data_IF_397702255241
#
_entry.id   IF_397702255241
#
_cell.length_a   1.000
_cell.length_b   1.000
_cell.length_c   1.000
_cell.angle_alpha   90.00
_cell.angle_beta   90.00
_cell.angle_gamma   90.00
#
_symmetry.space_group_name_H-M   'P 1'
#
loop_
_entity.id
_entity.type
_entity.pdbx_description
1 polymer ?
#
# COMPACT_ATOMS: atom_id res chain seq x y z
N UNK A 1 -26.47 -1.21 -1.53
CA UNK A 1 -26.28 -0.31 -1.15
C UNK A 1 -26.85 0.47 -0.02
N UNK A 2 -27.84 0.21 0.49
CA UNK A 2 -28.28 1.12 1.64
C UNK A 2 -27.84 1.19 2.71
N UNK A 3 -26.97 0.15 3.07
CA UNK A 3 -25.84 -0.05 4.45
C UNK A 3 -24.57 1.46 3.95
N UNK A 4 -24.13 1.36 2.84
CA UNK A 4 -23.34 2.33 2.33
C UNK A 4 -23.75 3.69 1.94
N UNK A 5 -24.99 4.06 1.88
CA UNK A 5 -26.11 5.71 2.08
C UNK A 5 -26.10 5.83 3.23
N UNK A 6 -24.93 6.71 3.88
CA UNK A 6 -24.58 7.25 4.67
C UNK A 6 -26.17 7.61 5.85
N UNK A 7 -25.57 8.11 7.10
CA UNK A 7 -26.98 8.83 8.06
C UNK A 7 -27.46 9.48 7.36
N UNK A 8 -26.73 10.54 6.64
CA UNK A 8 -27.15 11.90 6.06
C UNK A 8 -28.48 11.50 4.84
N UNK A 9 -28.14 10.90 4.08
CA UNK A 9 -29.67 10.87 3.24
C UNK A 9 -31.12 10.19 3.99
N UNK A 10 -30.49 9.34 5.34
CA UNK A 10 -31.83 8.52 5.72
C UNK A 10 -32.61 10.06 6.73
N UNK A 11 -31.43 10.93 7.57
CA UNK A 11 -31.81 11.85 8.26
C UNK A 11 -32.97 13.07 7.32
N UNK A 12 -31.95 13.20 5.75
CA UNK A 12 -32.99 14.36 5.19
C UNK A 12 -33.89 13.63 4.75
N UNK A 13 -34.09 12.35 4.27
CA UNK A 13 -35.50 12.02 4.16
C UNK A 13 -36.46 12.13 4.97
N UNK A 14 -35.93 11.34 5.94
CA UNK A 14 -37.03 11.51 7.88
C UNK A 14 -37.76 12.63 7.77
N UNK A 15 -36.33 14.17 7.89
CA UNK A 15 -36.59 15.03 7.87
C UNK A 15 -37.96 15.92 7.14
N UNK A 16 -37.46 15.91 5.94
CA UNK A 16 -38.05 16.51 4.53
C UNK A 16 -39.36 15.43 4.93
N UNK A 17 -39.70 14.37 5.05
CA UNK A 17 -41.09 14.17 5.21
C UNK A 17 -41.74 13.46 6.07
N UNK A 18 -41.24 14.71 7.17
CA UNK A 18 -41.71 14.41 8.47
C UNK A 18 -42.15 13.18 9.10
N UNK A 19 -41.36 12.30 8.52
CA UNK A 19 -41.70 10.82 9.01
C UNK A 19 -42.25 10.20 10.17
N UNK A 20 -42.15 10.95 11.26
CA UNK A 20 -43.16 10.57 12.75
C UNK A 20 -44.45 10.88 12.35
N UNK A 21 -44.72 11.62 11.73
CA UNK A 21 -46.36 12.14 11.78
C UNK A 21 -46.83 11.17 10.47
N UNK A 22 -46.53 11.18 9.62
CA UNK A 22 -46.80 10.24 8.48
C UNK A 22 -46.58 8.78 8.67
N UNK A 23 -45.68 8.54 9.48
CA UNK A 23 -46.14 7.25 10.23
C UNK A 23 -47.32 6.45 10.70
N UNK A 24 -47.67 7.68 11.66
CA UNK A 24 -48.45 7.73 12.43
C UNK A 24 -49.65 7.61 12.13
N UNK A 25 -50.07 8.42 11.09
CA UNK A 25 -51.41 8.59 10.04
C UNK A 25 -51.32 6.96 10.06
N UNK A 26 -50.47 6.58 8.54
CA UNK A 26 -50.76 5.54 7.89
C UNK A 26 -50.53 4.26 8.73
N UNK A 27 -50.08 3.77 10.26
CA UNK A 27 -50.66 2.96 11.01
C UNK A 27 -51.98 3.19 11.37
N UNK A 28 -52.90 4.72 12.03
CA UNK A 28 -53.99 5.08 12.35
C UNK A 28 -54.79 4.64 11.32
N UNK A 29 -54.72 4.83 9.97
CA UNK A 29 -55.47 4.84 9.02
C UNK A 29 -55.64 3.62 8.44
N UNK A 30 -54.69 2.48 8.48
CA UNK A 30 -54.42 0.92 7.63
C UNK A 30 -54.87 -0.06 8.99
N UNK A 31 -54.58 0.82 10.25
CA UNK A 31 -55.40 -0.12 11.12
C UNK A 31 -57.09 -0.38 11.19
N UNK A 32 -57.81 1.11 11.25
CA UNK A 32 -59.25 1.42 10.91
C UNK A 32 -59.47 0.40 9.24
N UNK A 33 -59.03 0.48 8.59
CA UNK A 33 -59.48 -0.44 7.15
C UNK A 33 -59.00 -1.77 7.62
N UNK A 34 -58.07 -2.72 8.65
CA UNK A 34 -58.02 -4.10 8.69
C UNK A 34 -59.26 -4.04 9.81
N UNK A 35 -59.92 -3.23 10.50
CA UNK A 35 -60.98 -3.60 11.19
C UNK A 35 -62.02 -3.57 10.61
N UNK A 36 -62.06 -2.55 9.77
CA UNK A 36 -63.47 -2.78 8.31
C UNK A 36 -63.43 -3.50 7.68
N UNK A 37 -62.56 -4.63 7.58
CA UNK A 37 -62.68 -5.96 6.82
C UNK A 37 -62.57 -6.73 7.81
N UNK A 38 -61.95 -6.98 8.86
CA UNK A 38 -62.36 -7.93 9.75
C UNK A 38 -63.48 -7.90 10.49
N UNK A 39 -64.41 -6.93 10.48
CA UNK A 39 -65.68 -6.92 10.57
C UNK A 39 -66.59 -7.66 9.57
N UNK A 40 -65.94 -7.34 8.27
CA UNK A 40 -67.04 -8.10 7.02
C UNK A 40 -66.12 -9.56 7.11
N UNK A 41 -65.49 -10.43 7.73
CA UNK A 41 -64.74 -11.74 7.68
C UNK A 41 -65.23 -12.73 8.38
N UNK A 42 -65.97 -13.98 8.59
CA UNK A 42 -66.65 -14.01 9.44
C UNK A 42 -66.11 -15.54 10.28
N UNK A 43 -65.30 -16.08 8.99
CA UNK A 43 -63.94 -16.89 9.85
C UNK A 43 -62.52 -16.96 9.49
N UNK A 44 -62.10 -15.44 9.56
CA UNK A 44 -60.86 -15.29 9.36
C UNK A 44 -60.76 -13.99 9.46
N UNK A 45 -59.39 -13.58 10.62
CA UNK A 45 -58.79 -12.53 11.17
C UNK A 45 -57.36 -11.91 10.72
N UNK A 46 -57.33 -10.51 10.95
CA UNK A 46 -55.94 -10.46 10.63
C UNK A 46 -54.87 -10.54 12.67
N UNK A 47 -54.19 -11.09 11.82
CA UNK A 47 -53.25 -11.40 13.76
C UNK A 47 -52.18 -10.63 13.21
N UNK A 48 -51.98 -9.73 14.45
CA UNK A 48 -50.27 -9.26 14.17
C UNK A 48 -49.55 -10.14 14.43
N UNK A 49 -48.76 -10.17 13.75
CA UNK A 49 -47.76 -11.84 13.69
C UNK A 49 -46.00 -10.88 14.24
N UNK A 50 -45.36 -11.52 15.26
CA UNK A 50 -44.17 -10.99 15.79
C UNK A 50 -44.05 -9.76 16.53
N UNK A 51 -43.32 -9.68 16.90
CA UNK A 51 -42.32 -8.17 18.12
C UNK A 51 -42.87 -7.32 17.66
N UNK A 52 -42.92 -6.97 16.03
CA UNK A 52 -42.95 -5.26 15.58
C UNK A 52 -44.90 -5.47 15.25
N UNK A 53 -45.65 -4.91 15.78
CA UNK A 53 -46.37 -4.72 15.70
C UNK A 53 -47.24 -3.55 14.63
N UNK A 54 -46.48 -2.34 14.54
CA UNK A 54 -46.75 -1.19 13.44
C UNK A 54 -45.73 -0.81 12.66
N UNK A 55 -46.36 -0.42 11.50
CA UNK A 55 -45.25 -0.14 10.99
C UNK A 55 -44.30 1.69 11.18
N UNK A 56 -42.89 0.19 11.18
CA UNK A 56 -41.76 1.79 11.21
C UNK A 56 -41.86 2.32 10.67
N UNK A 57 -40.59 3.78 10.84
CA UNK A 57 -39.93 5.08 10.41
C UNK A 57 -38.84 4.42 9.80
N UNK A 58 -38.53 3.55 9.53
CA UNK A 58 -37.40 3.13 9.27
C UNK A 58 -37.64 2.45 7.97
N UNK A 59 -38.76 2.15 7.96
CA UNK A 59 -38.75 0.89 6.89
C UNK A 59 -39.81 2.09 6.08
N UNK A 60 -40.30 3.35 6.02
CA UNK A 60 -41.08 3.86 5.38
C UNK A 60 -39.80 4.63 4.75
N UNK A 61 -38.57 5.15 5.66
CA UNK A 61 -37.46 5.64 4.53
C UNK A 61 -36.84 4.83 4.11
N UNK A 62 -36.87 3.39 4.12
CA UNK A 62 -35.94 2.41 3.09
C UNK A 62 -36.64 2.28 2.30
N UNK A 63 -38.47 2.33 2.18
CA UNK A 63 -39.40 1.91 0.94
C UNK A 63 -39.01 3.01 0.28
N UNK A 64 -39.30 4.49 0.60
CA UNK A 64 -38.81 5.73 -0.40
C UNK A 64 -37.29 5.88 -1.05
N UNK A 65 -36.28 4.99 -0.07
CA UNK A 65 -35.22 5.08 -0.92
C UNK A 65 -35.40 4.41 -2.22
N UNK A 66 -35.20 2.69 -1.69
CA UNK A 66 -35.67 2.01 -2.49
C UNK A 66 -36.42 2.45 -3.69
N UNK A 67 -37.87 2.86 -3.90
CA UNK A 67 -38.44 3.40 -4.87
C UNK A 67 -38.07 4.54 -5.77
N UNK A 68 -36.98 5.16 -5.26
CA UNK A 68 -36.29 6.37 -6.11
C UNK A 68 -35.09 5.75 -6.68
N UNK A 69 -34.61 4.83 -6.17
CA UNK A 69 -33.63 4.51 -6.94
C UNK A 69 -33.26 3.14 -7.90
N UNK A 70 -34.87 2.53 -7.28
CA UNK A 70 -35.26 1.85 -8.93
C UNK A 70 -35.80 2.29 -10.02
N UNK A 71 -35.99 3.94 -10.07
CA UNK A 71 -36.49 4.62 -11.02
C UNK A 71 -34.97 4.58 -11.84
N UNK A 72 -33.88 4.35 -11.50
CA UNK A 72 -32.33 5.09 -11.57
C UNK A 72 -31.73 3.50 -12.13
N UNK A 73 -31.32 3.63 -13.72
CA UNK A 73 -30.20 2.88 -14.45
C UNK A 73 -28.68 3.60 -13.84
N UNK A 74 -27.94 2.54 -13.06
CA UNK A 74 -26.29 2.63 -13.60
C UNK A 74 -25.76 2.64 -15.18
N UNK A 75 -25.43 3.28 -15.50
CA UNK A 75 -24.34 3.37 -17.01
C UNK A 75 -23.04 3.41 -17.05
N UNK A 76 -22.68 3.07 -17.57
CA UNK A 76 -21.00 3.51 -18.02
C UNK A 76 -20.99 4.20 -18.75
N UNK A 77 -20.42 5.64 -18.79
CA UNK A 77 -19.95 6.50 -19.84
C UNK A 77 -18.56 6.48 -20.43
N UNK A 78 -18.90 6.20 -21.98
CA UNK A 78 -17.30 6.56 -22.42
C UNK A 78 -18.00 7.94 -23.19
N UNK A 79 -16.81 8.51 -24.05
CA UNK A 79 -16.59 9.66 -24.97
C UNK A 79 -17.73 9.78 -25.63
N UNK A 80 -18.28 8.89 -26.24
CA UNK A 80 -19.70 8.51 -27.11
C UNK A 80 -20.67 7.96 -26.96
N UNK A 81 -20.68 6.32 -25.88
CA UNK A 81 -21.14 5.85 -25.58
C UNK A 81 -21.86 5.59 -24.23
N UNK A 82 -23.14 5.10 -23.61
CA UNK A 82 -23.98 5.00 -22.56
C UNK A 82 -24.00 3.73 -22.63
N UNK A 83 -23.37 2.75 -21.81
CA UNK A 83 -23.55 0.77 -21.77
C UNK A 83 -24.46 1.03 -20.43
N UNK A 84 -25.30 -0.04 -20.02
CA UNK A 84 -26.29 -0.23 -18.81
C UNK A 84 -25.13 -1.16 -18.11
N UNK A 85 -25.38 -0.95 -16.94
CA UNK A 85 -24.53 -2.11 -16.43
C UNK A 85 -25.02 -3.64 -16.40
N UNK A 86 -26.06 -3.99 -17.08
CA UNK A 86 -26.52 -5.33 -17.04
C UNK A 86 -25.75 -5.56 -18.41
N UNK A 87 -25.21 -5.03 -19.17
CA UNK A 87 -24.66 -4.99 -21.20
C UNK A 87 -23.21 -5.55 -20.61
N UNK A 88 -22.86 -4.86 -19.45
CA UNK A 88 -20.87 -5.12 -18.68
C UNK A 88 -20.97 -6.36 -18.74
N UNK A 89 -19.08 -6.48 -18.64
CA UNK A 89 -18.81 -7.99 -18.68
C UNK A 89 -19.06 -8.43 -16.88
N UNK A 90 -18.73 -9.76 -16.94
CA UNK A 90 -18.58 -9.95 -14.85
C UNK A 90 -17.86 -9.13 -14.50
N UNK A 91 -16.57 -8.42 -14.58
CA UNK A 91 -15.55 -7.96 -14.25
C UNK A 91 -15.65 -6.80 -14.41
N UNK A 92 -15.93 -6.22 -15.86
CA UNK A 92 -16.57 -4.52 -15.26
C UNK A 92 -17.91 -4.52 -14.72
N UNK A 93 -18.93 -5.14 -14.17
CA UNK A 93 -20.03 -5.26 -13.09
C UNK A 93 -19.34 -4.57 -11.84
N UNK A 94 -18.69 -6.07 -11.24
CA UNK A 94 -17.23 -6.21 -10.49
C UNK A 94 -16.70 -4.34 -10.26
N UNK A 95 -16.20 -3.91 -10.93
CA UNK A 95 -15.58 -2.71 -11.33
C UNK A 95 -16.76 -1.78 -11.00
N UNK A 96 -17.87 -1.93 -11.58
CA UNK A 96 -18.80 -0.66 -10.89
C UNK A 96 -19.11 -0.96 -9.52
N UNK A 97 -19.45 -1.88 -9.09
CA UNK A 97 -19.95 -1.76 -7.69
C UNK A 97 -18.78 -1.90 -7.05
N UNK A 98 -17.48 -1.84 -6.97
CA UNK A 98 -16.57 -0.93 -6.15
C UNK A 98 -16.16 0.54 -6.29
N UNK A 99 -16.38 1.37 -7.35
CA UNK A 99 -16.83 2.21 -7.86
C UNK A 99 -17.49 2.93 -6.95
N UNK A 100 -18.74 2.32 -7.14
CA UNK A 100 -20.06 3.02 -6.27
C UNK A 100 -19.72 2.50 -4.91
N UNK A 101 -19.55 1.78 -4.35
CA UNK A 101 -18.91 1.85 -3.17
C UNK A 101 -17.88 2.67 -2.72
N UNK A 102 -17.02 3.28 -3.64
CA UNK A 102 -16.01 4.00 -3.02
C UNK A 102 -16.39 5.35 -3.58
N UNK A 103 -17.62 5.71 -3.76
CA UNK A 103 -18.16 7.06 -4.28
C UNK A 103 -19.05 7.25 -2.95
N UNK A 104 -19.51 6.08 -2.64
CA UNK A 104 -20.59 6.30 -1.72
C UNK A 104 -19.36 6.76 -0.44
N UNK A 105 -18.73 5.79 0.16
CA UNK A 105 -17.81 5.76 1.26
C UNK A 105 -17.17 7.05 1.32
N UNK A 106 -16.41 7.52 0.36
CA UNK A 106 -15.47 8.91 0.15
C UNK A 106 -16.32 9.97 0.15
N UNK A 107 -17.74 9.69 -0.01
CA UNK A 107 -18.59 11.05 -0.12
C UNK A 107 -18.70 11.73 1.45
N UNK A 108 -18.34 10.79 2.64
CA UNK A 108 -18.34 11.13 3.78
C UNK A 108 -17.26 10.58 4.46
N UNK A 109 -16.07 10.51 4.53
CA UNK A 109 -14.96 9.55 4.86
C UNK A 109 -14.93 9.86 6.68
N UNK A 110 -15.21 10.94 6.86
CA UNK A 110 -15.76 10.73 8.90
C UNK A 110 -16.63 10.28 8.98
N UNK A 111 -17.54 9.71 9.31
CA UNK A 111 -18.78 8.69 9.89
C UNK A 111 -18.61 8.88 11.55
N UNK A 112 -19.50 8.97 12.14
CA UNK A 112 -19.82 8.23 13.97
C UNK A 112 -20.07 7.06 14.13
N UNK A 113 -19.81 6.33 13.01
CA UNK A 113 -19.96 4.85 12.85
C UNK A 113 -18.72 4.16 12.14
N UNK A 114 -18.27 2.83 12.64
CA UNK A 114 -16.98 2.07 12.49
C UNK A 114 -17.52 1.40 11.14
N UNK A 115 -17.22 1.62 10.21
CA UNK A 115 -17.36 0.78 8.70
C UNK A 115 -16.03 -0.41 8.61
N UNK A 116 -16.37 -1.55 8.36
CA UNK A 116 -15.68 -2.18 7.41
C UNK A 116 -16.56 -3.10 6.58
N UNK A 117 -15.42 -2.74 5.14
CA UNK A 117 -15.62 -3.54 4.13
C UNK A 117 -15.23 -5.04 3.55
N UNK A 118 -15.68 -5.72 3.67
CA UNK A 118 -15.12 -6.99 2.80
C UNK A 118 -15.72 -7.14 1.84
N UNK A 119 -14.55 -7.80 1.05
CA UNK A 119 -15.04 -8.06 -0.71
C UNK A 119 -14.40 -9.01 -1.24
N UNK A 120 -14.93 -10.01 -1.21
CA UNK A 120 -14.52 -11.27 -2.34
C UNK A 120 -13.35 -11.06 -3.31
N UNK A 121 -12.96 -11.80 -3.88
CA UNK A 121 -11.65 -11.74 -4.73
C UNK A 121 -12.09 -10.24 -5.64
N UNK A 122 -11.82 -9.33 -5.63
CA UNK A 122 -12.16 -7.91 -6.22
C UNK A 122 -11.49 -7.87 -7.61
N UNK A 123 -10.25 -8.44 -7.75
CA UNK A 123 -9.66 -8.38 -9.19
C UNK A 123 -10.43 -9.39 -10.19
N UNK A 124 -11.43 -10.45 -9.54
CA UNK A 124 -11.98 -11.54 -10.28
C UNK A 124 -12.43 -11.27 -12.62
N UNK A 125 -12.04 -11.99 -12.66
CA UNK A 125 -12.21 -11.41 -14.04
C UNK A 125 -12.07 -9.94 -14.93
N UNK A 126 -10.98 -9.25 -13.62
CA UNK A 126 -10.22 -8.04 -14.92
C UNK A 126 -9.62 -8.33 -15.08
N UNK A 127 -8.57 -7.42 -16.30
CA UNK A 127 -7.62 -7.50 -16.54
C UNK A 127 -6.19 -6.89 -15.31
N UNK A 128 -5.08 -7.47 -15.77
CA UNK A 128 -4.21 -6.71 -14.80
C UNK A 128 -3.86 -5.59 -14.09
N UNK A 129 -3.93 -4.72 -15.71
CA UNK A 129 -4.06 -3.06 -15.59
C UNK A 129 -5.68 -2.74 -14.36
N UNK A 130 -6.56 -3.22 -14.62
CA UNK A 130 -7.87 -2.65 -14.11
C UNK A 130 -7.78 -3.35 -12.76
N UNK A 131 -6.98 -4.27 -12.27
CA UNK A 131 -6.65 -4.51 -11.05
C UNK A 131 -5.86 -3.60 -10.09
N UNK A 132 -4.93 -3.23 -10.79
CA UNK A 132 -4.26 -1.68 -10.05
C UNK A 132 -5.15 -0.55 -9.21
N UNK A 133 -5.74 -0.06 -10.62
CA UNK A 133 -6.69 0.96 -10.14
C UNK A 133 -8.04 0.59 -9.01
N UNK A 134 -8.16 -0.57 -8.94
CA UNK A 134 -9.08 -1.15 -8.14
C UNK A 134 -8.66 -1.33 -6.75
N UNK A 135 -7.47 -2.16 -6.25
CA UNK A 135 -6.16 -1.72 -5.49
C UNK A 135 -6.36 -0.59 -5.09
N UNK A 136 -6.22 0.06 -5.67
CA UNK A 136 -5.46 1.52 -5.31
C UNK A 136 -6.71 2.23 -4.39
N UNK A 137 -7.76 2.13 -4.89
CA UNK A 137 -9.56 2.35 -4.59
C UNK A 137 -9.48 1.67 -3.20
N UNK A 138 -9.11 0.46 -3.58
CA UNK A 138 -9.57 -0.56 -1.82
C UNK A 138 -8.65 0.22 -0.74
N UNK A 139 -6.95 0.42 -1.26
CA UNK A 139 -6.16 1.44 -0.18
C UNK A 139 -6.55 2.70 0.35
N UNK A 140 -7.10 3.56 -0.85
CA UNK A 140 -7.51 4.65 -0.39
C UNK A 140 -8.72 4.53 0.52
N UNK A 141 -9.65 3.85 0.33
CA UNK A 141 -10.64 3.35 1.33
C UNK A 141 -9.95 2.94 2.71
N UNK A 142 -8.89 2.27 2.40
CA UNK A 142 -8.66 1.44 4.04
C UNK A 142 -8.08 2.80 5.01
N UNK A 143 -7.84 4.07 4.30
CA UNK A 143 -7.09 5.23 4.96
C UNK A 143 -8.51 5.77 5.91
N UNK A 144 -9.18 5.33 6.10
CA UNK A 144 -10.64 5.87 6.61
C UNK A 144 -11.36 4.80 7.08
N UNK A 145 -11.41 3.29 6.37
CA UNK A 145 -12.51 2.25 6.88
C UNK A 145 -11.32 1.16 6.86
N UNK A 146 -12.09 -0.03 7.81
CA UNK A 146 -11.30 -1.32 7.50
C UNK A 146 -11.87 -2.61 6.41
N UNK A 147 -10.57 -1.99 5.98
CA UNK A 147 -10.74 -3.12 4.45
C UNK A 147 -9.95 -4.40 4.38
N UNK A 148 -11.31 -5.55 4.08
CA UNK A 148 -10.92 -7.04 4.28
C UNK A 148 -11.05 -7.55 2.77
N UNK A 149 -10.12 -8.41 2.23
CA UNK A 149 -10.24 -8.67 0.86
C UNK A 149 -9.88 -10.10 0.86
N UNK A 150 -10.00 -11.26 0.39
CA UNK A 150 -9.38 -12.60 -0.39
C UNK A 150 -8.78 -11.89 -1.53
N UNK A 151 -8.55 -12.87 -1.99
CA UNK A 151 -6.90 -12.55 -3.67
C UNK A 151 -6.45 -13.67 -3.78
N UNK A 152 -6.45 -14.09 -4.91
CA UNK A 152 -5.26 -15.10 -5.34
C UNK A 152 -4.62 -14.17 -6.37
N UNK A 153 -4.58 -12.87 -6.30
CA UNK A 153 -3.40 -12.32 -7.24
C UNK A 153 -2.53 -11.69 -6.39
N UNK A 154 -1.17 -11.87 -6.37
CA UNK A 154 -0.49 -11.39 -5.49
C UNK A 154 0.57 -9.95 -5.71
N UNK A 155 0.25 -9.47 -7.18
CA UNK A 155 0.11 -8.03 -7.41
C UNK A 155 -0.52 -7.10 -6.95
N UNK A 156 -1.37 -7.11 -5.98
CA UNK A 156 -1.62 -6.03 -5.07
C UNK A 156 -0.94 -5.93 -3.81
N UNK A 157 0.87 -6.49 -3.96
CA UNK A 157 1.72 -6.32 -2.56
C UNK A 157 2.33 -5.30 -2.66
N UNK A 158 2.66 -4.76 -4.14
CA UNK A 158 3.28 -3.45 -3.92
C UNK A 158 2.83 -2.50 -3.87
N UNK A 159 1.21 -2.63 -4.40
CA UNK A 159 0.25 -1.21 -4.15
C UNK A 159 -0.29 -1.25 -2.67
N UNK A 160 -0.43 -1.76 -1.94
CA UNK A 160 -0.97 -2.29 -0.37
C UNK A 160 0.20 -2.02 0.33
N UNK A 161 0.82 -1.07 0.67
CA UNK A 161 2.06 -0.99 1.36
C UNK A 161 1.44 -0.71 3.22
N UNK A 162 0.39 -1.13 3.22
CA UNK A 162 -0.05 -0.99 4.73
C UNK A 162 -1.23 -1.84 5.03
N UNK A 163 -0.94 -2.54 5.86
CA UNK A 163 -2.01 -3.67 6.19
C UNK A 163 -0.96 -4.90 6.49
N UNK A 164 -2.39 -6.11 6.98
CA UNK A 164 -1.65 -7.50 6.83
C UNK A 164 -2.47 -8.60 5.84
N UNK A 165 -1.15 -9.22 5.20
CA UNK A 165 -1.61 -10.46 4.46
C UNK A 165 -1.71 -11.68 4.91
N UNK A 166 -2.53 -12.26 5.05
CA UNK A 166 -2.82 -13.56 5.89
C UNK A 166 -2.86 -14.81 4.82
N UNK A 167 -1.88 -15.26 4.64
CA UNK A 167 -1.59 -16.84 3.71
C UNK A 167 -2.05 -18.04 4.62
N UNK A 168 -3.70 -18.54 3.51
CA UNK A 168 -4.23 -19.37 4.17
C UNK A 168 -3.62 -20.90 3.44
N UNK A 169 -3.37 -22.03 4.66
CA UNK A 169 -2.82 -23.20 4.05
C UNK A 169 -3.60 -24.06 4.82
N UNK A 170 -3.84 -25.41 3.99
CA UNK A 170 -4.96 -26.65 5.08
C UNK A 170 -3.81 -27.28 5.59
N UNK A 171 -4.24 -27.70 6.74
CA UNK A 171 -3.13 -28.71 7.14
C UNK A 171 -4.45 -29.70 8.25
N UNK A 172 -4.32 -31.11 7.68
CA UNK A 172 -5.59 -31.98 7.73
C UNK A 172 -6.78 -31.27 7.83
N UNK A 173 -7.24 -31.50 9.27
CA UNK A 173 -8.95 -30.65 9.77
C UNK A 173 -8.48 -29.12 9.60
N UNK A 174 -7.33 -28.59 9.80
CA UNK A 174 -7.21 -27.38 10.26
C UNK A 174 -6.76 -26.31 9.19
N UNK A 175 -7.04 -25.01 9.71
CA UNK A 175 -6.88 -23.95 8.30
C UNK A 175 -5.09 -22.85 9.28
N UNK A 176 -3.97 -23.23 8.70
CA UNK A 176 -3.05 -22.20 9.14
C UNK A 176 -3.30 -20.65 8.98
N UNK A 177 -2.83 -20.00 9.61
CA UNK A 177 -2.56 -18.77 8.97
C UNK A 177 -1.53 -18.45 9.18
N UNK A 178 -0.58 -18.12 8.37
CA UNK A 178 0.90 -16.87 8.13
C UNK A 178 0.62 -15.45 7.51
N UNK A 179 1.36 -14.97 8.93
CA UNK A 179 0.52 -13.73 8.83
C UNK A 179 2.43 -12.72 8.79
N UNK A 180 2.05 -11.98 7.56
CA UNK A 180 3.07 -10.65 7.01
C UNK A 180 2.48 -9.73 6.98
N UNK A 181 3.73 -8.49 7.45
CA UNK A 181 3.28 -7.18 7.46
C UNK A 181 3.73 -6.83 5.93
N UNK A 182 2.35 -6.38 5.15
CA UNK A 182 2.34 -5.95 3.90
C UNK A 182 3.89 -4.82 3.41
N UNK A 183 4.65 -3.99 4.34
CA UNK A 183 5.37 -3.12 3.70
C UNK A 183 6.51 -3.45 4.35
N UNK A 184 6.72 -5.10 4.39
CA UNK A 184 7.79 -6.03 4.19
C UNK A 184 7.77 -7.44 4.18
N UNK A 185 6.93 -7.42 3.43
CA UNK A 185 6.22 -8.84 2.99
C UNK A 185 7.44 -9.71 2.61
N UNK A 186 7.98 -9.15 1.94
CA UNK A 186 9.28 -9.98 0.86
C UNK A 186 10.46 -10.66 1.73
N UNK A 187 10.78 -9.61 3.00
CA UNK A 187 12.33 -9.81 3.81
C UNK A 187 11.28 -10.39 4.65
N UNK A 188 10.03 -10.64 5.07
CA UNK A 188 9.57 -11.60 6.31
C UNK A 188 9.66 -12.74 5.52
N UNK A 189 9.25 -12.85 4.38
CA UNK A 189 9.64 -14.29 3.45
C UNK A 189 10.79 -14.42 3.90
N UNK A 190 11.94 -13.91 3.14
CA UNK A 190 12.93 -14.08 2.51
C UNK A 190 14.06 -15.33 4.29
N UNK A 191 13.68 -14.19 5.69
CA UNK A 191 14.45 -14.27 6.45
C UNK A 191 13.21 -15.65 7.15
N UNK A 192 12.92 -16.06 6.91
CA UNK A 192 11.90 -17.40 7.56
C UNK A 192 12.83 -18.13 6.62
N UNK A 193 13.42 -19.48 7.64
CA UNK A 193 13.77 -20.71 7.01
C UNK A 193 13.71 -21.30 5.68
N UNK A 194 14.44 -21.11 4.79
CA UNK A 194 14.48 -22.01 3.68
C UNK A 194 13.37 -23.47 4.13
N UNK A 195 12.11 -23.16 3.36
CA UNK A 195 11.39 -25.24 3.40
C UNK A 195 10.22 -24.30 4.04
N UNK A 196 9.29 -23.43 4.10
CA UNK A 196 8.15 -23.30 4.95
C UNK A 196 7.50 -22.42 3.72
N UNK A 197 7.85 -22.06 2.85
CA UNK A 197 6.76 -21.16 1.54
C UNK A 197 7.89 -22.28 0.54
N UNK A 198 6.11 -22.88 -0.15
CA UNK A 198 6.23 -23.43 -1.59
C UNK A 198 7.48 -22.54 -2.54
N UNK A 199 7.80 -23.19 -3.09
CA UNK A 199 8.90 -22.78 -4.62
C UNK A 199 7.74 -22.10 -5.50
N UNK A 200 6.49 -22.62 -5.76
CA UNK A 200 5.44 -21.88 -6.81
C UNK A 200 5.01 -20.73 -6.09
N UNK A 201 4.69 -21.30 -4.70
CA UNK A 201 4.62 -19.36 -4.27
C UNK A 201 5.35 -18.42 -4.56
N UNK A 202 6.53 -18.45 -4.39
CA UNK A 202 7.61 -17.71 -4.61
C UNK A 202 7.74 -17.35 -6.08
N UNK A 203 7.64 -18.11 -6.87
CA UNK A 203 7.83 -17.95 -8.51
C UNK A 203 6.09 -17.28 -8.93
N UNK A 204 4.95 -17.44 -8.43
CA UNK A 204 3.89 -16.90 -8.44
C UNK A 204 4.06 -15.68 -7.89
N UNK A 205 4.43 -15.05 -6.94
CA UNK A 205 4.58 -14.05 -6.30
C UNK A 205 5.06 -12.89 -6.77
N UNK A 206 6.34 -13.48 -7.60
CA UNK A 206 7.38 -12.81 -8.00
C UNK A 206 6.75 -12.40 -8.89
N UNK A 207 6.56 -13.16 -9.99
CA UNK A 207 5.73 -13.31 -11.39
C UNK A 207 4.84 -12.11 -11.51
N UNK A 208 3.94 -12.44 -10.81
CA UNK A 208 2.59 -11.04 -10.58
C UNK A 208 3.57 -10.05 -10.19
N UNK A 209 4.24 -9.89 -9.03
CA UNK A 209 4.84 -8.68 -8.83
C UNK A 209 5.74 -7.77 -9.86
N UNK A 210 6.25 -8.70 -11.02
CA UNK A 210 7.29 -8.03 -11.77
C UNK A 210 5.98 -7.73 -13.09
N UNK A 211 4.89 -8.46 -13.30
CA UNK A 211 4.43 -8.23 -14.48
C UNK A 211 3.43 -6.74 -13.76
N UNK A 212 2.96 -7.10 -12.29
CA UNK A 212 2.28 -6.18 -12.06
C UNK A 212 3.07 -4.41 -12.08
N UNK A 213 4.40 -4.32 -11.72
CA UNK A 213 5.31 -3.23 -12.00
C UNK A 213 5.83 -3.07 -13.86
N UNK A 214 5.15 -3.86 -14.44
CA UNK A 214 5.38 -3.58 -16.19
C UNK A 214 4.18 -3.18 -15.98
N UNK A 215 3.08 -3.56 -16.19
CA UNK A 215 1.98 -2.91 -16.10
C UNK A 215 1.64 -1.52 -15.85
N UNK A 216 1.79 -1.33 -14.43
CA UNK A 216 1.90 0.01 -14.02
C UNK A 216 2.27 1.29 -14.41
N UNK A 217 3.68 1.03 -14.94
CA UNK A 217 4.38 1.91 -15.73
C UNK A 217 3.74 2.42 -17.13
N UNK A 218 3.21 1.42 -17.50
CA UNK A 218 2.60 1.62 -18.97
C UNK A 218 0.80 2.85 -19.09
N UNK A 219 0.69 2.43 -17.56
CA UNK A 219 -1.07 3.57 -17.53
C UNK A 219 -0.72 5.56 -17.66
N UNK A 220 -2.19 5.56 -18.25
CA UNK A 220 -1.71 6.76 -18.30
C UNK A 220 -1.26 8.09 -17.42
N UNK A 221 -1.74 7.42 -15.87
CA UNK A 221 -1.35 8.15 -14.95
C UNK A 221 -0.10 6.94 -14.30
N UNK A 222 1.25 6.99 -14.61
CA UNK A 222 2.00 6.10 -14.56
C UNK A 222 2.54 5.83 -13.24
N UNK A 223 2.52 4.36 -12.47
CA UNK A 223 3.61 4.73 -11.21
C UNK A 223 4.52 4.56 -11.10
N UNK A 224 5.70 5.10 -10.72
CA UNK A 224 7.21 5.13 -10.60
C UNK A 224 7.21 4.18 -9.68
N UNK A 225 8.76 3.57 -8.96
CA UNK A 225 9.18 2.22 -8.34
C UNK A 225 10.24 2.84 -8.54
N UNK A 226 10.71 2.42 -6.44
CA UNK A 226 12.19 2.51 -6.30
C UNK A 226 12.45 1.08 -5.59
N UNK A 227 13.18 0.27 -5.84
CA UNK A 227 12.77 -0.85 -5.19
C UNK A 227 14.56 -0.81 -4.34
N UNK A 228 14.45 -1.64 -3.09
CA UNK A 228 15.37 -1.49 -2.40
C UNK A 228 15.41 -2.82 -1.68
N UNK A 229 16.79 -3.20 -1.09
CA UNK A 229 17.09 -4.47 0.02
C UNK A 229 16.14 -4.53 0.96
N UNK A 230 16.23 -3.90 2.34
CA UNK A 230 15.22 -3.83 3.10
C UNK A 230 14.30 -2.84 3.49
N UNK A 231 13.53 -3.52 4.61
CA UNK A 231 12.76 -2.50 5.37
C UNK A 231 13.50 -0.91 5.77
N UNK A 232 14.63 -1.05 6.66
CA UNK A 232 15.59 -0.19 7.06
C UNK A 232 15.85 1.00 6.16
N UNK A 233 15.69 0.54 4.78
CA UNK A 233 16.07 1.45 3.59
C UNK A 233 14.84 2.12 3.40
N UNK A 234 13.63 1.02 3.30
CA UNK A 234 12.54 1.63 2.78
C UNK A 234 11.82 2.69 3.89
N UNK A 235 12.52 2.48 5.07
CA UNK A 235 12.24 3.74 6.11
C UNK A 235 12.68 4.94 5.53
N UNK A 236 14.18 5.12 5.66
CA UNK A 236 14.97 6.59 4.85
C UNK A 236 14.32 6.98 3.60
N UNK A 237 14.00 5.78 2.51
CA UNK A 237 13.53 6.35 1.25
C UNK A 237 12.39 7.11 1.35
N UNK A 238 11.13 6.24 1.95
CA UNK A 238 10.09 6.64 2.48
C UNK A 238 10.22 8.04 2.77
N UNK A 239 11.39 8.63 3.68
CA UNK A 239 10.94 9.54 4.64
C UNK A 239 11.59 10.99 3.57
N UNK A 240 12.88 10.71 2.57
CA UNK A 240 13.13 11.62 2.11
C UNK A 240 12.58 11.64 0.80
N UNK A 241 11.70 10.71 -0.23
CA UNK A 241 10.89 10.74 -1.04
C UNK A 241 9.33 11.23 -0.80
N UNK A 242 9.30 11.75 0.33
CA UNK A 242 7.54 12.16 0.67
C UNK A 242 7.13 13.01 -0.39
N UNK A 243 7.74 13.82 -0.95
CA UNK A 243 7.15 14.42 -1.83
C UNK A 243 6.88 14.19 -3.23
N UNK A 244 7.80 12.83 -3.79
CA UNK A 244 7.71 12.29 -5.33
C UNK A 244 6.78 11.42 -4.85
N UNK A 245 6.56 10.44 -3.38
CA UNK A 245 5.52 9.79 -3.60
C UNK A 245 4.10 10.06 -3.67
N UNK A 246 3.65 11.37 -3.46
CA UNK A 246 2.85 12.22 -3.73
C UNK A 246 2.41 12.37 -5.27
N UNK A 247 3.59 13.04 -5.67
CA UNK A 247 3.49 13.96 -6.88
C UNK A 247 3.82 13.29 -8.02
N UNK A 248 4.58 12.09 -7.91
CA UNK A 248 5.05 11.17 -8.84
C UNK A 248 4.61 9.40 -9.11
N UNK A 249 3.49 9.87 -7.93
CA UNK A 249 3.24 8.05 -7.69
C UNK A 249 4.58 7.21 -7.72
N UNK A 250 5.51 7.57 -6.61
CA UNK A 250 6.38 6.97 -6.17
C UNK A 250 5.70 5.70 -5.52
N UNK A 251 6.46 4.64 -5.36
CA UNK A 251 6.44 3.13 -4.63
C UNK A 251 7.60 2.89 -4.64
N UNK A 252 7.86 2.61 -3.28
CA UNK A 252 8.82 2.21 -2.45
C UNK A 252 9.29 0.97 -1.94
N UNK A 253 9.89 -0.32 -2.39
CA UNK A 253 9.41 -1.79 -2.62
C UNK A 253 10.74 -2.31 -2.00
N UNK A 254 10.69 -2.89 -0.52
CA UNK A 254 11.93 -3.51 -0.10
C UNK A 254 11.55 -4.91 -0.23
N UNK A 255 12.94 -5.84 -0.60
CA UNK A 255 12.58 -7.29 -1.40
C UNK A 255 13.39 -7.75 -0.66
N UNK A 256 14.08 -8.12 0.33
CA UNK A 256 14.91 -9.08 1.33
C UNK A 256 16.31 -8.85 0.76
N UNK A 257 17.05 -8.21 0.26
CA UNK A 257 18.16 -8.59 -0.04
C UNK A 257 18.59 -7.52 -1.67
N UNK A 258 19.93 -7.52 -1.47
CA UNK A 258 20.81 -7.47 -3.00
C UNK A 258 20.16 -8.48 -4.18
N UNK A 259 19.89 -9.65 -4.22
CA UNK A 259 19.77 -10.75 -4.74
C UNK A 259 18.60 -11.12 -5.07
N UNK A 260 17.59 -10.01 -4.49
CA UNK A 260 16.29 -10.23 -4.81
C UNK A 260 16.04 -9.00 -5.80
N UNK A 261 16.96 -7.99 -5.30
CA UNK A 261 16.58 -7.01 -5.97
C UNK A 261 17.24 -7.10 -7.12
N UNK A 262 17.80 -7.53 -7.29
CA UNK A 262 19.06 -7.97 -9.00
C UNK A 262 17.75 -9.01 -10.00
N UNK A 263 17.30 -10.15 -8.94
CA UNK A 263 16.25 -11.09 -9.63
C UNK A 263 15.05 -9.85 -10.33
N UNK A 264 14.75 -8.91 -9.32
CA UNK A 264 13.33 -8.26 -9.62
C UNK A 264 13.65 -7.60 -11.44
N UNK A 265 14.84 -6.94 -11.15
CA UNK A 265 15.27 -6.50 -12.15
C UNK A 265 15.79 -7.01 -13.44
N UNK A 266 16.28 -8.16 -13.65
CA UNK A 266 16.46 -9.34 -14.47
C UNK A 266 15.13 -9.32 -15.37
N UNK A 267 14.13 -9.89 -14.47
CA UNK A 267 12.92 -10.56 -15.00
C UNK A 267 12.18 -8.75 -15.70
N UNK A 268 12.44 -7.66 -15.08
CA UNK A 268 11.83 -6.47 -15.94
C UNK A 268 12.78 -5.90 -16.78
N UNK A 269 13.17 -6.46 -17.24
CA UNK A 269 14.56 -5.96 -18.27
C UNK A 269 14.05 -6.47 -19.36
N UNK A 270 13.41 -8.18 -20.00
CA UNK A 270 13.24 -8.48 -20.83
C UNK A 270 11.98 -7.64 -21.20
N UNK A 271 10.78 -7.96 -20.68
CA UNK A 271 9.50 -7.09 -21.48
C UNK A 271 9.48 -5.86 -21.67
N UNK A 272 10.56 -5.01 -20.49
CA UNK A 272 11.24 -3.93 -20.88
C UNK A 272 11.61 -3.49 -22.13
N UNK A 273 12.56 -3.82 -22.51
CA UNK A 273 13.17 -4.26 -24.06
C UNK A 273 12.56 -3.96 -25.35
N UNK A 274 11.39 -4.45 -24.95
CA UNK A 274 10.37 -4.32 -26.00
C UNK A 274 9.51 -2.84 -26.23
N UNK A 275 9.86 -1.90 -25.22
CA UNK A 275 9.12 -0.78 -25.18
C UNK A 275 9.96 0.27 -25.60
N UNK A 276 9.45 1.14 -26.45
CA UNK A 276 10.16 2.20 -26.87
C UNK A 276 10.40 3.34 -26.02
N UNK A 277 9.01 3.53 -25.42
CA UNK A 277 9.12 4.95 -24.43
C UNK A 277 7.56 4.17 -23.30
N UNK A 278 8.51 3.68 -22.21
CA UNK A 278 7.77 3.84 -20.57
C UNK A 278 7.48 4.70 -20.28
N UNK A 279 5.88 5.12 -19.60
CA UNK A 279 5.51 6.34 -18.81
C UNK A 279 6.11 6.39 -17.99
N UNK A 280 6.36 5.25 -17.32
CA UNK A 280 6.66 5.17 -15.61
C UNK A 280 8.12 4.77 -15.59
N UNK A 281 8.51 5.13 -14.80
CA UNK A 281 10.29 4.76 -14.27
C UNK A 281 10.75 3.54 -12.91
N UNK A 282 11.46 3.33 -13.29
CA UNK A 282 11.86 1.89 -12.37
C UNK A 282 13.74 2.65 -11.77
N UNK A 283 13.89 2.66 -10.30
CA UNK A 283 15.39 3.11 -9.75
C UNK A 283 15.18 1.24 -8.74
N UNK A 284 16.10 0.82 -8.86
CA UNK A 284 17.24 -0.37 -8.00
C UNK A 284 17.65 0.48 -7.16
N UNK A 285 18.02 0.31 -6.27
CA UNK A 285 19.17 0.77 -5.19
C UNK A 285 19.75 -0.53 -4.65
N UNK A 286 20.80 -0.77 -3.79
CA UNK A 286 21.73 -1.72 -3.41
C UNK A 286 22.90 -1.00 -2.57
N UNK A 287 22.98 -1.63 -1.38
CA UNK A 287 24.04 -1.51 -0.95
C UNK A 287 25.60 -1.98 -1.61
N UNK A 288 26.87 -1.54 -1.08
CA UNK A 288 27.81 -1.96 -1.88
C UNK A 288 28.67 -2.99 -1.03
N UNK A 289 28.62 -4.67 -1.07
CA UNK A 289 29.06 -5.64 -0.58
C UNK A 289 30.53 -5.78 -1.06
N UNK A 290 31.37 -6.60 -0.64
CA UNK A 290 32.96 -6.52 -0.60
C UNK A 290 32.83 -7.74 -1.80
N UNK A 291 31.82 -8.81 -2.31
CA UNK A 291 31.78 -9.19 -3.45
C UNK A 291 30.99 -8.31 -4.36
N UNK A 292 31.47 -7.95 -5.58
CA UNK A 292 30.70 -7.96 -6.83
C UNK A 292 29.65 -8.77 -7.01
N UNK A 293 28.85 -8.19 -7.40
CA UNK A 293 27.53 -9.03 -8.27
C UNK A 293 28.10 -9.10 -9.71
N UNK A 294 28.48 -10.13 -9.57
CA UNK A 294 29.45 -10.48 -11.32
C UNK A 294 28.32 -10.64 -12.01
N UNK A 295 28.39 -10.10 -13.46
CA UNK A 295 27.22 -10.87 -14.23
C UNK A 295 26.16 -9.26 -14.23
N UNK A 296 26.66 -8.46 -13.95
CA UNK A 296 25.19 -7.18 -14.28
C UNK A 296 25.59 -7.09 -16.16
N UNK A 297 23.60 -6.70 -16.27
CA UNK A 297 23.51 -6.25 -17.57
C UNK A 297 24.48 -5.40 -18.00
N UNK A 298 25.33 -4.93 -18.85
CA UNK A 298 26.17 -4.02 -19.73
C UNK A 298 24.44 -2.97 -20.38
N UNK A 299 24.91 -1.88 -19.61
CA UNK A 299 23.94 -0.96 -20.79
C UNK A 299 22.94 -0.92 -19.66
N UNK A 300 22.17 0.54 -19.77
CA UNK A 300 21.39 1.36 -19.29
C UNK A 300 20.58 1.03 -20.90
N UNK A 301 20.08 0.05 -20.96
CA UNK A 301 19.30 0.43 -22.32
C UNK A 301 17.78 1.10 -22.49
N UNK A 302 17.41 1.51 -20.99
CA UNK A 302 16.40 2.30 -21.09
C UNK A 302 16.96 3.26 -19.91
N UNK A 303 16.64 4.92 -20.38
CA UNK A 303 16.80 6.04 -19.85
C UNK A 303 15.10 5.59 -18.45
N UNK A 304 14.56 4.57 -18.59
CA UNK A 304 13.49 4.31 -17.50
C UNK A 304 13.60 3.46 -16.66
N UNK A 305 14.67 2.31 -16.79
CA UNK A 305 14.98 1.67 -15.44
C UNK A 305 16.78 1.84 -15.21
N UNK A 306 17.07 1.84 -14.17
CA UNK A 306 18.39 2.19 -13.70
C UNK A 306 18.49 0.93 -12.04
N UNK A 307 19.64 0.21 -12.92
CA UNK A 307 20.03 -0.55 -10.93
C UNK A 307 21.11 0.39 -10.90
N UNK A 308 21.66 0.84 -9.58
CA UNK A 308 22.56 1.27 -8.90
C UNK A 308 23.13 0.76 -7.58
N UNK A 309 24.10 0.92 -7.53
CA UNK A 309 24.75 0.70 -5.83
C UNK A 309 25.14 1.81 -5.05
N UNK A 310 25.39 2.03 -3.97
CA UNK A 310 25.82 3.21 -2.90
C UNK A 310 26.82 3.19 -3.03
N UNK A 311 28.21 4.04 -2.91
CA UNK A 311 29.64 3.77 -2.83
C UNK A 311 30.39 5.04 -2.44
N UNK A 312 30.98 4.94 -1.34
CA UNK A 312 31.53 5.86 -0.67
C UNK A 312 32.78 6.24 -1.42
N UNK A 313 33.30 7.36 -1.93
CA UNK A 313 34.39 7.50 -2.48
C UNK A 313 35.36 8.13 -1.69
N UNK A 314 36.15 7.57 -0.78
CA UNK A 314 37.36 8.62 -0.05
C UNK A 314 38.07 9.17 -0.50
N UNK A 315 38.42 9.32 -1.70
CA UNK A 315 38.83 10.54 -2.41
C UNK A 315 38.37 12.01 -2.12
N UNK A 316 36.79 12.20 -2.84
CA UNK A 316 36.30 13.18 -3.37
C UNK A 316 35.16 13.75 -2.05
N UNK A 317 35.30 12.24 -0.45
CA UNK A 317 34.51 12.74 0.38
C UNK A 317 33.44 13.03 -0.12
N UNK A 318 32.89 12.11 -0.61
CA UNK A 318 31.02 11.66 -1.47
C UNK A 318 30.74 10.26 -1.70
N UNK A 319 29.14 10.48 -1.61
CA UNK A 319 28.75 9.13 -2.12
C UNK A 319 28.37 9.04 -3.05
N UNK A 320 28.83 7.91 -4.00
CA UNK A 320 28.06 8.36 -5.15
C UNK A 320 27.10 7.06 -5.55
N UNK A 321 26.61 7.02 -6.73
CA UNK A 321 25.91 6.13 -7.32
C UNK A 321 26.48 5.03 -8.42
N UNK A 322 26.68 4.19 -8.17
CA UNK A 322 27.99 3.32 -9.30
C UNK A 322 26.79 2.57 -9.96
N UNK A 323 27.55 2.17 -11.09
CA UNK A 323 26.33 1.08 -11.59
C UNK A 323 27.45 -0.41 -11.20
N UNK A 324 26.44 -1.44 -11.44
CA UNK A 324 26.35 -2.75 -10.05
C UNK A 324 27.61 -3.65 -10.55
N UNK A 325 28.26 -3.61 -12.00
CA UNK A 325 29.51 -3.97 -12.97
C UNK A 325 30.46 -3.21 -12.13
N UNK A 326 30.54 -2.41 -11.75
CA UNK A 326 31.61 -1.07 -11.54
C UNK A 326 32.48 -2.25 -10.34
N UNK A 327 34.42 -2.33 -10.43
CA UNK A 327 34.99 -3.06 -10.13
C UNK A 327 35.36 -2.45 -8.71
N UNK A 328 34.47 -1.44 -8.22
CA UNK A 328 34.54 -0.24 -6.66
C UNK A 328 34.82 -1.61 -5.73
N UNK A 329 35.05 -1.95 -4.57
CA UNK A 329 34.28 -2.44 -3.29
C UNK A 329 34.50 -2.33 -2.35
N UNK A 330 34.13 -0.94 -2.14
CA UNK A 330 34.64 -0.06 -0.64
C UNK A 330 32.58 -0.38 -0.22
N UNK A 331 32.65 -1.32 1.23
CA UNK A 331 31.44 -1.89 1.65
C UNK A 331 30.69 -0.29 1.60
N UNK A 332 29.38 0.07 1.52
CA UNK A 332 28.86 0.73 1.89
C UNK A 332 27.73 0.93 1.82
N UNK A 333 26.80 0.97 2.91
CA UNK A 333 25.33 0.92 3.50
C UNK A 333 24.50 2.45 3.29
N UNK A 334 22.97 2.05 3.56
CA UNK A 334 22.43 3.61 3.94
C UNK A 334 22.63 4.33 4.85
N UNK A 335 22.84 3.33 5.83
CA UNK A 335 23.71 3.93 7.25
C UNK A 335 24.91 5.05 7.27
N UNK A 336 25.33 4.46 6.15
CA UNK A 336 26.90 5.13 6.03
C UNK A 336 26.96 6.84 5.00
N UNK A 337 25.32 6.41 4.65
CA UNK A 337 25.25 8.01 3.46
C UNK A 337 24.01 8.41 4.11
N UNK A 338 24.28 8.70 5.26
CA UNK A 338 22.99 9.38 6.44
C UNK A 338 23.47 10.84 6.53
N UNK A 339 23.15 11.22 7.27
CA UNK A 339 22.89 13.34 7.52
C UNK A 339 24.15 13.25 8.85
N UNK A 340 25.41 13.14 8.85
CA UNK A 340 25.79 13.42 10.49
C UNK A 340 25.37 13.50 11.87
N UNK A 341 25.32 15.11 11.58
CA UNK A 341 24.27 15.60 12.72
C UNK A 341 23.01 14.91 13.34
N UNK A 342 22.57 13.91 12.42
CA UNK A 342 21.21 13.14 12.51
C UNK A 342 21.67 11.88 13.13
N UNK A 343 22.04 11.31 12.65
CA UNK A 343 22.94 10.35 12.58
C UNK A 343 23.50 9.82 13.95
N UNK A 344 24.60 11.35 14.29
CA UNK A 344 25.34 11.21 15.60
C UNK A 344 23.69 11.15 16.58
N UNK A 345 22.86 12.07 16.81
CA UNK A 345 21.94 12.58 17.24
C UNK A 345 20.95 11.21 17.83
N UNK A 346 20.70 10.32 16.55
CA UNK A 346 20.36 9.26 17.12
C UNK A 346 21.16 8.31 17.74
N UNK A 347 22.29 7.77 17.05
CA UNK A 347 23.50 6.82 18.02
C UNK A 347 23.42 7.53 19.62
N UNK A 348 23.19 8.64 19.95
CA UNK A 348 23.30 9.31 21.08
C UNK A 348 21.95 8.51 22.38
N UNK A 349 20.71 8.45 21.44
CA UNK A 349 19.74 7.76 22.04
C UNK A 349 19.75 6.23 22.41
N UNK A 350 20.67 5.46 21.44
CA UNK A 350 21.01 4.10 21.89
C UNK A 350 22.40 3.86 22.67
N UNK A 351 22.69 4.69 23.37
CA UNK A 351 24.26 4.33 24.25
C UNK A 351 24.45 3.85 25.06
N UNK A 352 22.94 2.83 25.67
CA UNK A 352 23.02 2.10 26.54
C UNK A 352 22.95 0.64 26.12
N UNK A 353 22.34 0.74 24.72
CA UNK A 353 22.31 -0.82 23.70
C UNK A 353 23.82 -0.84 23.33
N UNK A 354 24.56 0.83 22.33
CA UNK A 354 25.96 0.10 22.27
C UNK A 354 27.01 -0.12 23.02
N UNK A 355 27.07 0.16 24.49
CA UNK A 355 27.74 -0.06 25.51
C UNK A 355 29.00 0.63 25.54
N UNK A 356 28.64 1.92 24.66
CA UNK A 356 29.92 2.84 24.73
C UNK A 356 29.35 4.22 24.34
N UNK A 357 30.16 5.42 25.41
CA UNK A 357 30.00 6.90 25.14
C UNK A 357 30.40 6.97 23.86
N UNK A 358 29.90 8.48 23.36
CA UNK A 358 30.05 8.96 22.40
C UNK A 358 30.26 10.33 22.77
N UNK A 359 31.53 10.97 23.36
CA UNK A 359 32.35 11.77 23.68
C UNK A 359 32.45 12.60 22.48
N UNK A 360 32.43 13.98 22.30
CA UNK A 360 32.22 15.28 21.85
C UNK A 360 34.35 15.38 20.94
N UNK A 361 34.86 14.81 21.55
CA UNK A 361 35.92 14.22 21.14
C UNK A 361 35.77 13.29 20.01
N UNK A 362 34.94 12.44 19.64
CA UNK A 362 34.84 11.66 18.50
C UNK A 362 34.25 11.98 17.50
N UNK A 363 33.61 12.97 17.78
CA UNK A 363 33.01 13.98 16.03
C UNK A 363 33.78 14.68 15.68
N UNK A 364 33.50 14.53 13.90
CA UNK A 364 34.37 14.96 12.85
C UNK A 364 32.99 15.67 12.87
N UNK A 365 32.90 17.36 12.85
CA UNK A 365 32.26 18.29 12.82
C UNK A 365 32.18 18.47 10.81
N UNK A 366 33.02 18.33 10.25
CA UNK A 366 32.97 18.96 8.94
C UNK A 366 32.88 17.54 8.04
N UNK A 367 32.39 16.43 8.78
CA UNK A 367 31.84 15.22 8.31
C UNK A 367 30.50 15.69 6.82
N UNK A 368 30.45 14.97 5.63
CA UNK A 368 29.67 15.12 4.93
C UNK A 368 28.52 14.01 5.29
N UNK A 369 29.11 12.82 5.27
CA UNK A 369 27.97 11.43 5.31
C UNK A 369 28.59 10.78 6.84
N UNK A 370 27.20 10.55 7.24
CA UNK A 370 27.75 9.61 8.78
C UNK A 370 29.18 8.27 8.90
N UNK A 371 29.47 7.97 7.09
CA UNK A 371 30.88 6.79 7.46
C UNK A 371 31.92 7.61 8.08
N UNK A 372 32.16 9.20 7.66
CA UNK A 372 33.45 9.86 8.42
C UNK A 372 32.92 10.61 9.45
N UNK A 373 31.76 10.71 9.97
CA UNK A 373 30.93 11.51 11.02
C UNK A 373 31.72 11.32 12.55
N UNK A 374 32.36 9.97 12.83
CA UNK A 374 33.36 9.48 13.87
C UNK A 374 34.43 8.79 14.01
N UNK A 375 35.12 9.23 14.81
CA UNK A 375 36.95 9.08 15.36
C UNK A 375 36.63 7.93 16.35
N UNK A 376 36.03 6.28 15.91
CA UNK A 376 36.20 4.91 16.89
C UNK A 376 37.28 4.53 17.32
N UNK A 377 37.74 4.27 18.25
CA UNK A 377 38.80 3.73 19.01
C UNK A 377 38.03 2.29 17.87
N UNK A 378 39.31 0.80 17.34
CA UNK A 378 38.65 -0.40 16.88
C UNK A 378 37.47 -1.24 17.91
N UNK A 379 37.75 -1.24 19.23
CA UNK A 379 36.81 -1.72 19.77
C UNK A 379 35.07 -1.21 19.89
N UNK A 380 35.24 -0.24 19.65
CA UNK A 380 34.10 0.83 19.71
C UNK A 380 33.32 0.39 18.35
N UNK A 381 34.36 0.63 17.03
CA UNK A 381 33.73 0.09 15.72
C UNK A 381 32.86 -0.98 15.91
N UNK A 382 33.87 -2.03 16.24
CA UNK A 382 33.27 -3.54 16.48
C UNK A 382 31.98 -3.71 17.29
N UNK A 383 31.61 -2.75 18.43
CA UNK A 383 30.65 -2.29 19.10
C UNK A 383 29.41 -1.96 18.05
N UNK A 384 29.92 -0.98 17.49
CA UNK A 384 29.01 -0.28 16.61
C UNK A 384 28.36 -1.37 15.00
N UNK A 385 29.06 -2.11 14.81
CA UNK A 385 28.65 -2.86 13.99
C UNK A 385 28.22 -3.58 14.38
N UNK A 386 27.99 -4.66 15.63
CA UNK A 386 27.67 -6.04 16.40
C UNK A 386 25.85 -5.17 16.84
N UNK A 387 25.71 -3.62 16.99
CA UNK A 387 24.60 -3.02 17.22
C UNK A 387 23.98 -3.07 15.57
N UNK A 388 24.14 -2.84 14.34
CA UNK A 388 23.80 -2.75 13.52
C UNK A 388 22.73 -4.08 13.34
N UNK A 389 22.26 -5.02 13.99
CA UNK A 389 21.76 -6.24 13.75
C UNK A 389 19.98 -5.78 12.94
N UNK A 390 19.45 -6.42 11.97
CA UNK A 390 18.44 -6.03 11.24
C UNK A 390 17.23 -5.84 11.58
N UNK A 391 17.17 -6.25 13.11
CA UNK A 391 15.75 -5.15 14.57
C UNK A 391 16.51 -4.28 14.42
N UNK A 392 17.83 -3.46 14.99
CA UNK A 392 17.96 -2.60 15.12
C UNK A 392 18.75 -1.62 14.08
N UNK A 393 18.86 -1.93 12.92
CA UNK A 393 18.69 -0.65 11.81
C UNK A 393 17.26 -0.63 11.72
N UNK A 394 16.55 -1.34 12.24
CA UNK A 394 14.75 -0.76 11.55
C UNK A 394 14.80 0.43 13.05
N UNK A 395 15.03 -0.38 14.11
CA UNK A 395 14.69 1.07 15.27
C UNK A 395 15.18 2.07 14.93
N UNK A 396 16.93 2.07 14.59
CA UNK A 396 17.53 2.88 14.25
C UNK A 396 16.60 3.98 13.15
N UNK A 397 16.42 3.46 12.13
CA UNK A 397 15.97 4.34 10.94
C UNK A 397 14.48 4.95 10.89
N UNK A 398 13.85 4.29 12.03
CA UNK A 398 12.91 5.03 12.78
C UNK A 398 13.09 6.10 13.51
N UNK A 399 14.07 5.95 14.26
CA UNK A 399 14.31 6.76 15.81
C UNK A 399 14.89 8.28 14.43
N UNK A 400 15.57 7.85 13.51
CA UNK A 400 16.72 8.80 12.64
C UNK A 400 15.73 9.81 11.63
N UNK A 401 14.38 9.02 11.50
CA UNK A 401 13.76 9.39 10.91
C UNK A 401 12.43 10.78 11.72
N UNK A 402 12.35 10.28 12.87
CA UNK A 402 11.68 11.22 13.89
C UNK A 402 12.36 12.72 14.09
N UNK A 403 13.84 12.35 14.35
CA UNK A 403 14.68 13.63 14.37
C UNK A 403 15.13 14.56 13.20
N UNK A 404 14.69 13.65 12.42
CA UNK A 404 14.92 14.81 10.86
C UNK A 404 13.86 15.70 10.51
N UNK A 405 14.13 16.98 10.55
CA UNK A 405 13.21 17.55 10.23
C UNK A 405 13.40 18.36 8.75
N UNK A 406 13.78 17.39 7.94
CA UNK A 406 14.06 17.85 6.90
C UNK A 406 14.68 19.05 6.12
N UNK A 407 15.47 19.51 6.81
CA UNK A 407 15.98 20.55 6.08
C UNK A 407 17.14 20.89 5.04
N UNK A 408 17.37 18.95 4.99
CA UNK A 408 18.74 19.04 4.58
C UNK A 408 18.74 17.42 3.61
N UNK A 409 18.89 17.52 2.63
CA UNK A 409 18.95 16.22 1.88
C UNK A 409 20.06 15.66 1.33
N UNK A 410 20.52 14.32 1.56
CA UNK A 410 21.98 14.12 0.79
C UNK A 410 21.89 14.32 -0.51
N UNK A 411 23.11 14.22 -0.93
CA UNK A 411 23.29 14.39 -2.41
C UNK A 411 22.73 13.41 -3.56
N UNK A 412 22.98 12.32 -3.00
CA UNK A 412 22.61 10.92 -4.32
C UNK A 412 21.37 11.17 -3.36
N UNK A 413 20.41 11.15 -2.57
CA UNK A 413 19.11 11.25 -2.55
C UNK A 413 18.17 12.26 -3.55
N UNK A 414 18.96 13.34 -3.50
CA UNK A 414 18.47 14.32 -4.60
C UNK A 414 18.20 13.73 -6.03
N UNK A 415 20.01 12.95 -6.64
CA UNK A 415 20.20 12.31 -7.99
C UNK A 415 18.91 11.54 -8.33
N UNK A 416 18.63 10.75 -7.47
CA UNK A 416 17.65 9.86 -7.40
C UNK A 416 16.42 10.87 -8.05
N UNK A 417 15.77 11.52 -6.46
CA UNK A 417 14.74 12.27 -7.38
C UNK A 417 14.73 13.25 -8.41
N UNK A 418 15.89 13.48 -8.84
CA UNK A 418 15.96 13.77 -10.47
C UNK A 418 16.11 13.13 -11.58
N UNK A 419 15.62 11.65 -11.31
CA UNK A 419 15.47 10.66 -12.46
C UNK A 419 14.20 10.66 -12.12
N UNK A 420 13.12 10.93 -11.26
CA UNK A 420 11.73 10.89 -11.45
C UNK A 420 10.88 12.23 -11.40
N UNK A 421 11.53 12.78 -11.83
CA UNK A 421 11.44 14.02 -12.07
C UNK A 421 11.23 14.80 -13.35
N UNK A 422 12.20 14.12 -14.28
CA UNK A 422 12.65 14.36 -15.42
C UNK A 422 11.82 13.50 -16.61
#
# INVERSE_FOLDING_TARGET
>A
MQKLVGSDIRDTVATKINAPLIVKAINDELGKYIEEIGGILENYEYSKTGKVKNFQQNRLIEIIIEGYFDTKSLNKKNQSTSIKIDDLSSGEKRQALIEVAYAFLMKEPKRKKLIMLAIDEPEASLHTSACFDQFERLKRLSEYFQVITTTHWYGFLPIINDGVAHFLRPQDENIQFESYNLSSYKEQIANQKRGRIPTDFDLKSTHDLVQSIFYSIQLDSPFNWLICEGYSDYLYLTHYFKNEIETYKLRILPVGGNSEVKKIYEFLLLPLKGIANPKGKIYCLIDTDVETLGGGPTNNIQKSILFRRLFWNKATHQIELLEVDSNKTVVTEIEDALIPDIFISTLSSFVGELGFDLPQSTIKVEAKYSCESLDLLESNREKLEKFFTPENKVKFAYKYCELDKGTSVPAWVSQIGEFFSK
#
